data_IF_840261562435
#
_entry.id   IF_840261562435
#
_cell.length_a   1.000
_cell.length_b   1.000
_cell.length_c   1.000
_cell.angle_alpha   90.00
_cell.angle_beta   90.00
_cell.angle_gamma   90.00
#
_symmetry.space_group_name_H-M   'P 1'
#
loop_
_entity.id
_entity.type
_entity.pdbx_description
1 polymer ?
#
# COMPACT_ATOMS: atom_id res chain seq x y z
N UNK A 1 -17.89 -3.29 11.71
CA UNK A 1 -17.74 -3.28 10.34
C UNK A 1 -17.37 -2.33 9.08
N UNK A 2 -16.60 -2.14 8.46
CA UNK A 2 -16.01 -1.12 7.61
C UNK A 2 -16.45 -1.12 6.44
N UNK A 3 -17.08 -1.01 5.04
CA UNK A 3 -17.66 -1.49 3.81
C UNK A 3 -16.33 -1.32 3.49
N UNK A 4 -16.34 -2.55 2.49
CA UNK A 4 -15.08 -2.30 1.01
C UNK A 4 -15.51 -1.66 -0.07
N UNK A 5 -15.21 -0.80 -0.61
CA UNK A 5 -15.37 -0.39 -1.66
C UNK A 5 -14.62 -0.57 -2.86
N UNK A 6 -15.06 -1.22 -3.85
CA UNK A 6 -14.49 -1.43 -4.99
C UNK A 6 -14.34 -0.71 -6.32
N UNK A 7 -13.46 -0.97 -6.97
CA UNK A 7 -13.57 -0.20 -8.47
C UNK A 7 -12.78 -1.54 -9.41
N UNK A 8 -13.39 -1.32 -10.67
CA UNK A 8 -12.55 -2.33 -11.70
C UNK A 8 -11.86 -2.09 -12.02
N UNK A 9 -10.84 -3.17 -12.57
CA UNK A 9 -9.22 -2.99 -12.74
C UNK A 9 -9.09 -2.08 -14.21
N UNK A 10 -9.97 -1.99 -14.48
CA UNK A 10 -9.99 -1.13 -15.63
C UNK A 10 -10.57 0.47 -15.92
N UNK A 11 -10.88 0.69 -14.45
CA UNK A 11 -10.99 2.23 -13.95
C UNK A 11 -10.39 2.42 -13.82
N UNK A 12 -8.88 2.86 -13.48
CA UNK A 12 -8.21 2.97 -12.82
C UNK A 12 -6.61 2.26 -13.06
N UNK A 13 -6.26 2.47 -14.62
CA UNK A 13 -4.50 1.97 -14.74
C UNK A 13 -3.52 2.59 -13.93
N UNK A 14 -4.02 3.97 -13.61
CA UNK A 14 -3.16 4.81 -12.65
C UNK A 14 -3.10 5.47 -11.86
N UNK A 15 -2.63 5.62 -10.64
CA UNK A 15 -3.05 5.98 -9.30
C UNK A 15 -2.33 7.48 -9.26
N UNK A 16 -2.06 8.80 -9.23
CA UNK A 16 -1.04 9.65 -8.94
C UNK A 16 -0.54 9.49 -7.46
N UNK A 17 0.71 9.52 -6.87
CA UNK A 17 1.37 9.23 -5.47
C UNK A 17 0.32 10.25 -4.98
N UNK A 18 0.12 11.49 -4.72
CA UNK A 18 -0.57 12.35 -4.09
C UNK A 18 -2.29 12.32 -3.58
N UNK A 19 -2.78 10.95 -4.45
CA UNK A 19 -4.08 10.37 -4.74
C UNK A 19 -4.15 8.71 -3.66
N UNK A 20 -3.02 8.22 -3.40
CA UNK A 20 -2.78 7.32 -2.69
C UNK A 20 -3.30 7.39 -0.93
N UNK A 21 -3.89 6.65 -0.66
CA UNK A 21 -4.37 7.02 0.65
C UNK A 21 -4.31 5.69 2.04
N UNK A 22 -3.91 6.08 3.17
CA UNK A 22 -4.38 4.25 3.97
C UNK A 22 -5.90 4.35 3.95
N UNK A 23 -5.64 2.90 4.10
CA UNK A 23 -6.79 2.03 3.21
C UNK A 23 -7.17 1.73 2.23
N UNK A 24 -6.29 2.11 1.36
CA UNK A 24 -6.49 1.84 -0.08
C UNK A 24 -6.10 0.24 -0.65
N UNK A 25 -6.76 0.05 -1.04
CA UNK A 25 -6.34 -1.63 -1.59
C UNK A 25 -6.20 -1.76 -2.77
N UNK A 26 -4.70 -2.11 -2.96
CA UNK A 26 -4.08 -2.42 -4.44
C UNK A 26 -4.39 -4.30 -4.64
N UNK A 27 -4.27 -4.12 -6.21
CA UNK A 27 -3.57 -5.47 -6.28
C UNK A 27 -2.64 -5.15 -7.90
N UNK A 28 -1.84 -6.35 -7.74
CA UNK A 28 -0.87 -6.34 -8.41
C UNK A 28 -0.91 -7.36 -8.98
N UNK A 29 0.36 -7.68 -10.66
CA UNK A 29 0.20 -8.62 -11.43
C UNK A 29 2.01 -8.77 -12.17
N UNK A 30 2.52 -9.85 -12.47
CA UNK A 30 3.50 -9.68 -12.80
C UNK A 30 3.08 -10.35 -14.39
N UNK A 31 2.16 -10.84 -15.13
CA UNK A 31 1.82 -11.55 -16.57
C UNK A 31 0.50 -11.88 -16.48
N UNK A 32 -0.33 -10.48 -16.31
CA UNK A 32 -1.77 -10.94 -15.64
C UNK A 32 -2.47 -12.62 -16.05
N UNK A 33 -1.41 -13.47 -15.13
CA UNK A 33 -1.75 -14.78 -15.02
C UNK A 33 -2.43 -14.79 -13.52
N UNK A 34 -1.48 -14.63 -12.40
CA UNK A 34 -2.23 -14.30 -10.95
C UNK A 34 -1.82 -12.62 -10.42
N UNK A 35 -2.67 -12.81 -9.75
CA UNK A 35 -3.11 -11.30 -9.14
C UNK A 35 -3.11 -11.47 -7.24
N UNK A 36 -2.52 -10.80 -6.95
CA UNK A 36 -2.02 -10.55 -5.57
C UNK A 36 -2.79 -9.37 -4.67
N UNK A 37 -2.98 -9.02 -3.87
CA UNK A 37 -3.63 -8.08 -2.74
C UNK A 37 -2.75 -7.40 -1.56
N UNK A 38 -2.82 -6.52 -1.55
CA UNK A 38 -2.61 -5.30 -0.13
C UNK A 38 -3.28 -4.43 0.45
N UNK A 39 -2.77 -3.72 0.96
CA UNK A 39 -3.81 -2.27 1.70
C UNK A 39 -2.44 -1.79 1.70
N UNK A 40 -2.60 -0.33 1.60
CA UNK A 40 -2.09 0.47 1.85
C UNK A 40 -1.94 1.14 3.54
N UNK A 41 -1.19 1.24 4.56
CA UNK A 41 -1.48 1.07 5.76
C UNK A 41 -1.22 2.85 6.51
N UNK A 42 -0.05 3.07 5.73
CA UNK A 42 0.40 4.90 5.91
C UNK A 42 1.03 5.03 5.03
N UNK A 43 1.65 6.26 5.05
CA UNK A 43 2.17 7.43 3.91
C UNK A 43 3.61 7.56 4.64
N UNK A 44 4.93 7.54 3.78
CA UNK A 44 5.53 7.49 4.49
C UNK A 44 6.61 8.46 3.86
N UNK A 45 7.80 8.72 4.16
CA UNK A 45 8.94 9.82 4.00
C UNK A 45 9.08 9.35 2.09
N UNK A 46 9.80 8.32 2.14
CA UNK A 46 10.02 7.18 1.02
C UNK A 46 9.29 6.64 0.01
N UNK A 47 8.12 6.32 0.78
CA UNK A 47 7.25 5.54 -0.05
C UNK A 47 5.67 5.62 0.50
N UNK A 48 5.26 4.10 0.88
CA UNK A 48 3.97 3.92 1.74
C UNK A 48 4.35 2.12 2.44
N UNK A 49 3.80 2.48 3.83
CA UNK A 49 3.93 0.87 4.12
C UNK A 49 2.71 0.68 3.77
N UNK A 50 2.65 -1.05 3.35
CA UNK A 50 1.90 -1.78 3.22
C UNK A 50 1.59 -2.75 4.34
N UNK A 51 0.34 -3.68 4.24
CA UNK A 51 0.22 -5.10 4.18
C UNK A 51 0.24 -5.67 3.16
N UNK A 52 0.65 -7.04 2.74
CA UNK A 52 0.89 -8.41 1.52
C UNK A 52 -0.42 -8.86 1.90
N UNK A 53 -1.39 -9.25 1.70
CA UNK A 53 -2.01 -10.49 2.18
C UNK A 53 -1.61 -11.91 1.43
N UNK A 54 -2.33 -12.76 1.84
CA UNK A 54 -1.28 -14.27 1.71
C UNK A 54 -2.83 -14.96 0.97
N UNK A 55 -2.99 -14.38 0.08
CA UNK A 55 -4.08 -14.83 -1.44
C UNK A 55 -3.47 -14.42 -2.71
N UNK A 56 -3.85 -15.57 -3.38
CA UNK A 56 -3.75 -15.56 -5.20
C UNK A 56 -4.74 -15.81 -5.44
N UNK A 57 -5.13 -14.84 -7.06
CA UNK A 57 -6.45 -15.08 -7.61
C UNK A 57 -6.16 -15.28 -9.35
N UNK A 58 -7.08 -15.90 -9.53
CA UNK A 58 -6.84 -15.19 -11.27
C UNK A 58 -7.63 -14.31 -11.76
N UNK A 59 -8.20 -13.38 -11.06
CA UNK A 59 -9.00 -12.47 -11.46
C UNK A 59 -8.40 -11.25 -10.27
N UNK A 60 -8.42 -9.87 -10.75
CA UNK A 60 -7.97 -8.37 -10.40
C UNK A 60 -9.30 -8.01 -9.43
N UNK A 61 -9.67 -9.05 -8.32
CA UNK A 61 -10.96 -8.68 -8.38
C UNK A 61 -11.12 -9.28 -6.58
N UNK A 62 -11.49 -8.62 -5.28
CA UNK A 62 -11.82 -8.90 -4.20
C UNK A 62 -12.70 -8.63 -3.82
N UNK A 63 -13.03 -9.93 -2.27
CA UNK A 63 -14.23 -9.32 -1.84
C UNK A 63 -13.75 -8.70 -0.30
N UNK A 64 -15.08 -8.26 0.21
CA UNK A 64 -14.74 -8.16 1.64
C UNK A 64 -14.28 -9.39 2.75
N UNK A 65 -15.50 -10.50 2.74
CA UNK A 65 -14.45 -11.76 2.94
C UNK A 65 -13.38 -11.97 3.09
N UNK A 66 -12.79 -12.23 1.88
CA UNK A 66 -11.47 -12.52 1.65
C UNK A 66 -10.15 -11.26 2.10
N UNK A 67 -10.59 -10.57 2.58
CA UNK A 67 -9.79 -9.12 2.79
C UNK A 67 -9.73 -9.49 4.26
N UNK A 68 -10.82 -9.36 4.86
CA UNK A 68 -10.78 -9.82 6.71
C UNK A 68 -10.16 -11.16 6.93
N UNK A 69 -10.68 -12.07 6.29
CA UNK A 69 -9.87 -13.59 6.38
C UNK A 69 -8.73 -13.69 5.76
N UNK A 70 -7.85 -12.92 5.00
CA UNK A 70 -6.89 -13.01 4.66
C UNK A 70 -5.71 -12.86 5.92
N UNK A 71 -4.90 -14.02 6.21
CA UNK A 71 -3.28 -14.20 6.90
C UNK A 71 -2.93 -12.83 5.81
N UNK A 72 -1.46 -12.26 5.99
CA UNK A 72 -0.56 -11.50 6.17
C UNK A 72 0.37 -12.55 5.40
N UNK A 73 1.00 -12.27 3.92
CA UNK A 73 2.04 -12.94 3.95
C UNK A 73 3.06 -12.81 3.63
N UNK A 74 3.03 -11.77 4.77
CA UNK A 74 4.78 -11.00 5.84
C UNK A 74 4.25 -10.03 6.41
N UNK A 75 5.86 -9.64 7.23
CA UNK A 75 5.84 -8.18 7.70
C UNK A 75 5.73 -6.97 7.29
N UNK A 76 4.90 -5.76 7.58
CA UNK A 76 4.85 -4.72 6.88
C UNK A 76 5.68 -4.62 6.16
N UNK A 77 5.63 -4.16 4.82
CA UNK A 77 7.10 -3.54 3.87
C UNK A 77 6.98 -2.30 3.75
N UNK A 78 7.79 -1.86 3.11
CA UNK A 78 7.77 -0.17 2.55
C UNK A 78 8.04 -0.05 1.11
N UNK A 79 7.28 0.34 0.11
CA UNK A 79 6.95 0.08 -1.24
C UNK A 79 7.30 1.75 -1.80
N UNK A 80 8.23 1.84 -2.76
CA UNK A 80 8.23 2.64 -3.88
C UNK A 80 7.05 2.84 -4.40
N UNK A 81 5.97 3.38 -4.02
CA UNK A 81 4.85 3.46 -4.56
C UNK A 81 4.91 4.66 -5.57
N UNK A 82 5.49 5.63 -5.86
CA UNK A 82 5.93 6.54 -6.69
C UNK A 82 6.19 5.69 -8.27
N UNK A 83 7.41 4.46 -7.85
CA UNK A 83 7.57 4.11 -9.37
C UNK A 83 6.43 3.03 -9.24
N UNK A 84 5.76 2.47 -8.41
CA UNK A 84 4.75 1.13 -8.98
C UNK A 84 3.37 1.85 -9.29
N UNK A 85 2.83 2.87 -8.37
CA UNK A 85 1.40 3.52 -8.92
C UNK A 85 1.71 4.33 -9.90
N UNK A 86 2.57 5.32 -9.82
CA UNK A 86 2.34 6.49 -10.53
C UNK A 86 3.00 6.34 -11.94
N UNK A 87 4.50 6.19 -11.95
CA UNK A 87 5.53 6.41 -13.02
C UNK A 87 5.36 4.30 -13.85
N UNK A 88 4.55 3.49 -13.14
CA UNK A 88 4.68 2.03 -13.93
C UNK A 88 6.18 1.76 -14.27
N UNK A 89 7.02 2.11 -13.87
CA UNK A 89 8.44 1.56 -13.97
C UNK A 89 8.89 0.41 -15.10
N UNK A 90 8.38 -0.58 -14.05
CA UNK A 90 8.07 -1.99 -14.46
C UNK A 90 7.23 -2.37 -16.06
N UNK A 91 7.42 -2.74 -17.10
CA UNK A 91 6.69 -2.79 -17.90
C UNK A 91 6.13 -4.32 -18.20
N UNK A 92 6.41 -5.48 -17.28
CA UNK A 92 6.35 -6.61 -17.06
C UNK A 92 4.74 -6.72 -15.95
N UNK A 93 4.86 -5.62 -15.15
CA UNK A 93 4.08 -5.95 -13.74
C UNK A 93 3.14 -5.06 -13.93
N UNK A 94 2.03 -4.62 -13.38
CA UNK A 94 1.28 -3.61 -13.30
C UNK A 94 0.63 -3.81 -11.43
N UNK A 95 0.24 -2.32 -11.02
CA UNK A 95 -0.03 -2.44 -9.34
C UNK A 95 -1.24 -1.13 -9.88
N UNK A 96 -2.17 -2.05 -9.54
CA UNK A 96 -3.58 -0.67 -9.30
C UNK A 96 -4.05 -0.51 -8.14
N UNK A 97 -4.50 0.63 -7.82
CA UNK A 97 -5.68 0.61 -6.37
C UNK A 97 -6.71 0.50 -7.31
N UNK A 98 -7.28 -0.61 -6.34
CA UNK A 98 -9.00 -1.33 -7.02
C UNK A 98 -9.88 -1.38 -5.95
N UNK A 99 -9.27 -1.09 -4.49
CA UNK A 99 -10.81 -0.37 -3.49
C UNK A 99 -9.81 0.26 -2.17
N UNK A 100 -10.89 0.50 -1.08
CA UNK A 100 -10.87 1.27 -0.26
C UNK A 100 -11.51 0.89 0.93
N UNK A 101 -10.96 0.18 2.03
CA UNK A 101 -11.86 0.23 3.23
C UNK A 101 -11.03 1.36 4.12
N UNK A 102 -12.08 2.03 4.85
CA UNK A 102 -11.01 3.07 5.71
C UNK A 102 -10.13 2.55 6.87
N UNK A 103 -9.63 2.64 7.91
CA UNK A 103 -8.69 2.21 8.81
C UNK A 103 -8.75 3.03 9.81
N UNK A 104 -9.76 2.51 10.69
CA UNK A 104 -9.68 3.33 12.21
C UNK A 104 -8.41 3.35 12.67
N UNK A 105 -7.76 2.58 12.58
CA UNK A 105 -6.51 2.24 13.88
C UNK A 105 -5.37 1.76 13.02
N UNK A 106 -3.86 1.72 13.76
CA UNK A 106 -2.57 1.60 13.51
C UNK A 106 -2.18 0.65 14.32
N UNK A 107 -2.81 0.57 15.51
CA UNK A 107 -2.36 -0.35 16.75
C UNK A 107 -1.74 -1.76 16.36
N UNK A 108 -1.99 -2.13 15.87
CA UNK A 108 -1.53 -3.81 15.30
C UNK A 108 0.24 -3.33 14.95
N UNK A 109 0.30 -2.11 14.37
CA UNK A 109 1.64 -2.20 13.66
C UNK A 109 2.64 -0.61 14.52
N UNK A 110 1.58 -0.67 15.76
CA UNK A 110 2.92 0.89 16.48
C UNK A 110 3.98 -0.04 16.69
N UNK A 111 4.33 -1.43 17.47
CA UNK A 111 5.63 -1.27 17.31
C UNK A 111 6.75 -2.07 16.10
N UNK A 112 5.41 -1.52 15.10
CA UNK A 112 7.02 -1.09 13.50
C UNK A 112 7.74 -0.41 12.98
N UNK A 113 8.63 -0.30 12.64
CA UNK A 113 9.32 1.17 12.08
C UNK A 113 10.00 0.33 11.41
N UNK A 114 10.64 1.87 10.08
CA UNK A 114 11.12 1.48 9.35
C UNK A 114 12.40 2.43 9.42
N UNK A 115 13.67 1.88 9.00
CA UNK A 115 15.00 2.98 8.92
C UNK A 115 15.23 3.06 7.66
N UNK A 116 15.98 4.51 7.56
CA UNK A 116 15.98 4.88 6.27
C UNK A 116 17.15 5.94 6.50
N UNK A 117 18.04 5.91 5.13
CA UNK A 117 19.88 7.24 5.21
C UNK A 117 20.95 6.28 4.89
N UNK A 118 21.84 7.09 5.70
CA UNK A 118 23.02 6.52 5.35
C UNK A 118 23.48 5.91 6.45
N UNK A 119 24.80 5.31 5.70
CA UNK A 119 25.25 4.92 7.26
C UNK A 119 26.43 6.29 8.29
N UNK A 120 26.38 5.95 9.48
CA UNK A 120 25.87 6.83 10.42
C UNK A 120 24.60 7.66 10.41
N UNK A 121 23.84 7.84 9.58
CA UNK A 121 22.80 8.65 10.13
C UNK A 121 21.11 7.97 9.79
N UNK A 122 21.08 7.24 10.27
CA UNK A 122 19.63 6.45 9.95
C UNK A 122 18.63 7.12 10.92
N UNK A 123 17.18 7.56 10.07
CA UNK A 123 16.40 8.06 10.76
C UNK A 123 15.06 6.86 11.26
N UNK A 124 14.60 6.42 12.04
CA UNK A 124 13.53 5.41 12.22
C UNK A 124 11.96 6.63 11.86
N UNK A 125 11.46 5.92 10.96
CA UNK A 125 9.84 6.26 10.71
C UNK A 125 9.13 5.21 10.97
N UNK A 126 7.97 5.24 11.93
CA UNK A 126 6.88 5.02 12.03
C UNK A 126 5.62 5.10 11.60
N UNK A 127 4.68 3.75 10.80
CA UNK A 127 3.33 4.16 10.41
C UNK A 127 2.41 4.84 11.17
N UNK A 128 1.73 5.42 10.45
CA UNK A 128 0.63 6.79 11.06
C UNK A 128 -0.42 7.15 10.09
N UNK A 129 -1.59 6.85 10.29
CA UNK A 129 -2.79 7.05 9.62
C UNK A 129 -3.33 8.76 9.06
N UNK A 130 -2.16 9.47 9.86
CA UNK A 130 -2.30 11.26 10.00
C UNK A 130 -1.68 11.84 8.83
N UNK A 131 -1.72 12.70 7.56
CA UNK A 131 -0.86 13.08 6.71
C UNK A 131 0.40 13.58 7.31
N UNK A 132 1.43 13.07 6.73
CA UNK A 132 2.75 13.78 7.11
C UNK A 132 2.80 15.39 6.45
N UNK A 133 2.84 16.20 7.78
CA UNK A 133 2.39 17.57 7.69
C UNK A 133 4.32 17.89 7.62
N UNK A 134 4.47 18.02 6.05
CA UNK A 134 6.35 18.32 5.58
C UNK A 134 6.41 19.99 6.16
N UNK A 135 6.72 20.06 7.35
CA UNK A 135 7.18 20.94 8.21
C UNK A 135 8.62 20.59 7.80
N UNK A 136 8.80 21.96 6.49
CA UNK A 136 10.15 21.88 6.10
C UNK A 136 11.03 22.54 6.94
N UNK A 137 11.90 21.61 7.53
CA UNK A 137 13.27 22.88 8.10
C UNK A 137 13.95 22.81 7.29
N UNK A 138 13.69 24.36 6.96
CA UNK A 138 14.72 25.54 6.31
C UNK A 138 16.43 25.16 7.05
N UNK A 139 17.40 25.23 7.11
CA UNK A 139 18.80 24.91 6.84
C UNK A 139 19.08 25.92 7.96
#
# INVERSE_FOLDING_TARGET
MKELKTWKWEDKERTMLRKISPGDIFCLTKDNSNYHFGKILSKMIVGHAVEILNITKDSPSITQQELEQSALACRPLLLDSYALFDKKIDKSGDWRIIGHQDISSIEPYRNHYFLYGTHNNWKKSTPSIRKLNYQTQKP
#
